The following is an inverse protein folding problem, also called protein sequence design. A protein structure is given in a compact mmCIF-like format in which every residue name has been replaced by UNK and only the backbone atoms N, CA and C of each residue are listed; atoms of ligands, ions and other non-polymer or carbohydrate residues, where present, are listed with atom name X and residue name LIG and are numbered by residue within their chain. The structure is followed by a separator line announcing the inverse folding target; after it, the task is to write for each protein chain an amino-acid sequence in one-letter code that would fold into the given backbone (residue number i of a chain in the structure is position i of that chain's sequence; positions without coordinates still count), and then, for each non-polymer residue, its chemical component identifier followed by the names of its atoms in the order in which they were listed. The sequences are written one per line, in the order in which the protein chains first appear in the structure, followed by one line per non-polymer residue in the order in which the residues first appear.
data_IF_792497948534
#
_entry.id   IF_792497948534
#
_cell.length_a   1.000
_cell.length_b   1.000
_cell.length_c   1.000
_cell.angle_alpha   90.00
_cell.angle_beta   90.00
_cell.angle_gamma   90.00
#
_symmetry.space_group_name_H-M   'P 1'
#
loop_
_entity.id
_entity.type
_entity.pdbx_description
1 polymer ?
#
# COMPACT_ATOMS: atom_id res chain seq x y z
N UNK A 1 14.67 -2.47 3.14
CA UNK A 1 14.83 -3.04 1.76
C UNK A 1 13.45 -3.60 1.43
N UNK A 2 12.31 -2.97 2.20
CA UNK A 2 10.83 -3.45 1.78
C UNK A 2 9.88 -2.37 0.90
N UNK A 3 10.46 -1.43 0.22
CA UNK A 3 10.25 -0.35 -0.69
C UNK A 3 10.41 -1.18 -2.12
N UNK A 4 11.95 -1.91 -2.07
CA UNK A 4 12.00 -2.05 -3.54
C UNK A 4 11.40 -3.27 -3.62
N UNK A 5 11.02 -3.99 -2.83
CA UNK A 5 10.33 -5.76 -2.78
C UNK A 5 8.64 -5.06 -3.29
N UNK A 6 7.75 -4.08 -2.94
CA UNK A 6 6.65 -3.45 -2.95
C UNK A 6 6.94 -2.77 -4.51
N UNK A 7 7.61 -2.42 -5.02
CA UNK A 7 8.21 -2.15 -6.43
C UNK A 7 7.61 -3.04 -7.49
N UNK A 8 8.64 -4.27 -7.09
CA UNK A 8 8.35 -5.23 -8.03
C UNK A 8 7.20 -6.16 -7.46
N UNK A 9 6.64 -6.30 -6.56
CA UNK A 9 5.41 -6.78 -6.47
C UNK A 9 4.44 -5.95 -7.39
N UNK A 10 4.28 -4.56 -7.20
CA UNK A 10 3.54 -3.45 -8.47
C UNK A 10 3.76 -3.96 -9.67
N UNK A 11 5.08 -3.67 -10.13
CA UNK A 11 5.77 -4.12 -11.70
C UNK A 11 4.76 -5.28 -12.06
N UNK A 12 5.53 -6.80 -11.44
CA UNK A 12 4.87 -7.92 -11.55
C UNK A 12 3.59 -8.14 -11.56
N UNK A 13 2.17 -7.28 -10.82
CA UNK A 13 0.80 -7.64 -10.80
C UNK A 13 0.47 -6.28 -12.51
N UNK A 14 1.15 -5.25 -12.82
CA UNK A 14 0.43 -4.87 -13.77
C UNK A 14 1.03 -5.79 -15.04
N UNK A 15 2.59 -6.41 -14.82
CA UNK A 15 2.81 -7.30 -16.54
C UNK A 15 1.24 -8.34 -16.23
N UNK A 16 1.14 -8.85 -15.25
CA UNK A 16 0.16 -9.71 -14.94
C UNK A 16 -1.49 -9.68 -15.63
N UNK A 17 -2.13 -8.43 -14.96
CA UNK A 17 -2.89 -7.65 -16.18
C UNK A 17 -2.78 -8.06 -17.38
N UNK A 18 -1.46 -7.36 -17.83
CA UNK A 18 -1.61 -7.10 -18.99
C UNK A 18 -1.33 -8.57 -19.93
N UNK A 19 -0.96 -9.33 -18.95
CA UNK A 19 -0.84 -11.02 -19.72
C UNK A 19 -2.78 -11.62 -19.93
N UNK A 20 -3.51 -11.06 -18.98
CA UNK A 20 -4.52 -11.96 -18.53
C UNK A 20 -5.68 -11.30 -19.87
N UNK A 21 -5.29 -9.97 -19.90
CA UNK A 21 -6.08 -8.87 -20.92
C UNK A 21 -5.14 -9.61 -22.69
N UNK A 22 -4.52 -10.27 -22.64
CA UNK A 22 -3.69 -10.11 -23.89
C UNK A 22 -4.18 -12.09 -24.03
N UNK A 23 -4.07 -12.89 -23.02
CA UNK A 23 -4.35 -14.12 -22.99
C UNK A 23 -6.05 -14.96 -23.43
N UNK A 24 -6.45 -13.35 -22.51
CA UNK A 24 -8.26 -13.50 -22.34
C UNK A 24 -9.27 -13.05 -23.34
N UNK A 25 -8.64 -11.52 -23.71
CA UNK A 25 -9.05 -10.56 -24.23
C UNK A 25 -8.67 -10.75 -25.83
N UNK A 26 -7.56 -10.48 -26.09
CA UNK A 26 -7.13 -10.20 -27.51
C UNK A 26 -7.20 -11.41 -28.19
N UNK A 27 -6.32 -12.59 -27.89
CA UNK A 27 -6.52 -13.92 -28.59
C UNK A 27 -8.43 -14.57 -28.44
N UNK A 28 -9.03 -13.62 -27.91
CA UNK A 28 -10.17 -14.55 -27.97
C UNK A 28 -11.16 -13.88 -29.26
N UNK A 29 -10.20 -13.18 -29.99
CA UNK A 29 -11.09 -11.63 -30.67
C UNK A 29 -11.43 -12.68 -32.27
N UNK A 30 -11.02 -14.48 -32.35
CA UNK A 30 -11.36 -14.62 -33.45
C UNK A 30 -12.96 -15.66 -33.07
N UNK A 31 -12.87 -15.63 -31.72
CA UNK A 31 -14.24 -16.59 -31.13
C UNK A 31 -15.18 -16.15 -31.37
N UNK A 32 -16.58 -16.97 -31.41
CA UNK A 32 -17.65 -16.62 -31.70
C UNK A 32 -18.30 -15.96 -29.87
N UNK A 33 -18.94 -15.12 -29.75
CA UNK A 33 -19.44 -14.17 -28.91
C UNK A 33 -19.80 -14.65 -27.73
N UNK A 34 -20.44 -16.09 -27.56
CA UNK A 34 -20.49 -16.93 -26.37
C UNK A 34 -19.37 -16.97 -25.77
N UNK A 35 -18.49 -17.73 -26.56
CA UNK A 35 -17.01 -18.14 -25.98
C UNK A 35 -16.74 -16.83 -25.58
N UNK A 36 -16.24 -15.45 -26.47
CA UNK A 36 -15.65 -14.32 -26.23
C UNK A 36 -15.91 -13.89 -25.07
N UNK A 37 -17.84 -14.15 -24.44
CA UNK A 37 -17.97 -13.57 -22.91
C UNK A 37 -17.60 -14.29 -21.87
N UNK A 38 -17.37 -15.88 -22.16
CA UNK A 38 -16.80 -16.63 -21.49
C UNK A 38 -15.65 -16.27 -20.92
N UNK A 39 -14.04 -16.52 -21.71
CA UNK A 39 -12.96 -15.78 -21.74
C UNK A 39 -13.32 -14.41 -20.91
N UNK A 40 -13.77 -12.95 -21.71
CA UNK A 40 -13.91 -12.05 -20.68
C UNK A 40 -13.78 -12.22 -19.55
N UNK A 41 -15.30 -13.31 -18.84
CA UNK A 41 -15.86 -13.23 -17.60
C UNK A 41 -14.46 -13.76 -16.57
N UNK A 42 -14.00 -14.53 -17.05
CA UNK A 42 -12.50 -15.15 -16.48
C UNK A 42 -11.51 -14.20 -16.59
N UNK A 43 -11.36 -13.17 -17.86
CA UNK A 43 -10.19 -12.02 -17.11
C UNK A 43 -10.66 -11.33 -16.28
N UNK A 44 -11.70 -10.62 -16.36
CA UNK A 44 -12.21 -10.17 -15.10
C UNK A 44 -12.33 -10.57 -13.82
N UNK A 45 -12.65 -11.56 -13.39
CA UNK A 45 -12.47 -12.45 -12.10
C UNK A 45 -10.74 -12.56 -11.46
N UNK A 46 -9.88 -12.89 -13.03
CA UNK A 46 -8.28 -13.05 -12.66
C UNK A 46 -8.25 -11.73 -12.41
N UNK A 47 -8.32 -10.76 -13.40
CA UNK A 47 -8.29 -9.47 -12.64
C UNK A 47 -7.78 -8.63 -11.62
N UNK A 48 -9.75 -8.96 -11.12
CA UNK A 48 -9.72 -8.35 -9.86
C UNK A 48 -9.29 -9.28 -8.65
N UNK A 49 -8.34 -10.34 -8.98
CA UNK A 49 -7.83 -10.73 -7.79
C UNK A 49 -6.51 -10.39 -7.58
N UNK A 50 -6.03 -10.20 -9.12
CA UNK A 50 -4.32 -9.47 -8.65
C UNK A 50 -4.59 -7.69 -8.20
N UNK A 51 -5.58 -7.12 -8.59
CA UNK A 51 -6.13 -6.09 -7.95
C UNK A 51 -6.30 -5.73 -6.71
N UNK A 52 -6.70 -6.83 -6.05
CA UNK A 52 -7.07 -6.99 -4.35
C UNK A 52 -5.63 -7.21 -3.64
N UNK A 53 -4.98 -7.81 -4.25
CA UNK A 53 -3.31 -8.16 -3.54
C UNK A 53 -3.01 -6.45 -3.98
N UNK A 54 -2.67 -6.49 -4.75
CA UNK A 54 -2.39 -4.66 -4.94
C UNK A 54 -2.67 -3.85 -3.85
N UNK A 55 -3.92 -3.73 -3.57
CA UNK A 55 -4.89 -3.42 -2.44
C UNK A 55 -4.55 -3.48 -0.85
N UNK A 56 -4.28 -4.80 -0.88
CA UNK A 56 -3.62 -5.29 0.32
C UNK A 56 -2.15 -4.69 0.81
N UNK A 57 -1.65 -4.93 -0.35
CA UNK A 57 0.46 -3.59 -0.04
C UNK A 57 -0.30 -2.32 -0.56
N UNK A 58 -1.19 -1.63 -0.71
CA UNK A 58 -1.11 -0.34 -1.14
C UNK A 58 -1.92 -0.35 0.56
N UNK A 59 -2.46 -0.93 0.72
CA UNK A 59 -3.31 -0.50 2.99
C UNK A 59 -1.85 -0.54 3.43
N UNK A 60 -0.79 -1.51 3.70
CA UNK A 60 0.02 -1.78 4.28
C UNK A 60 1.30 -0.53 4.06
N UNK A 61 1.29 -0.06 2.64
CA UNK A 61 2.13 0.84 2.54
C UNK A 61 1.54 2.31 2.74
N UNK A 62 0.19 2.35 3.46
CA UNK A 62 -0.44 3.67 3.84
C UNK A 62 -0.38 3.69 5.50
N UNK A 63 -0.05 2.16 6.01
CA UNK A 63 0.08 2.25 7.22
C UNK A 63 1.44 2.27 8.40
N UNK A 64 2.31 1.70 6.95
CA UNK A 64 3.96 1.28 7.61
C UNK A 64 4.81 2.78 7.56
N UNK A 65 4.16 3.65 6.44
CA UNK A 65 4.89 5.24 7.07
C UNK A 65 4.66 6.17 8.13
N UNK A 66 3.40 5.60 8.58
CA UNK A 66 2.92 6.07 10.10
C UNK A 66 3.21 5.41 11.20
N UNK A 67 3.50 4.35 11.20
CA UNK A 67 4.03 3.81 12.11
C UNK A 67 5.61 4.02 12.29
N UNK A 68 6.38 4.27 10.91
CA UNK A 68 7.83 4.81 11.02
C UNK A 68 8.10 5.85 11.98
N UNK A 69 6.67 6.78 11.61
CA UNK A 69 6.55 8.27 12.07
C UNK A 69 6.44 8.45 13.59
N UNK A 70 5.59 7.37 13.67
CA UNK A 70 5.29 7.00 15.07
C UNK A 70 6.50 6.51 16.10
N UNK A 71 6.83 5.77 15.48
CA UNK A 71 8.29 5.07 16.13
C UNK A 71 9.85 6.39 16.30
N UNK A 72 9.96 7.16 14.65
CA UNK A 72 10.54 8.36 15.21
C UNK A 72 10.52 9.69 16.07
N UNK A 73 9.27 9.14 16.28
CA UNK A 73 8.80 10.48 17.85
C UNK A 73 9.12 10.09 18.76
N UNK A 74 8.88 8.53 18.99
CA UNK A 74 9.26 7.36 20.43
C UNK A 74 10.68 7.98 20.11
N UNK A 75 11.59 7.92 19.66
CA UNK A 75 12.76 7.77 19.36
C UNK A 75 13.38 9.12 20.30
N UNK A 76 12.51 10.04 19.75
CA UNK A 76 13.19 11.37 19.86
C UNK A 76 12.99 11.83 21.07
N UNK A 77 11.08 11.51 21.64
CA UNK A 77 10.94 11.70 23.08
C UNK A 77 12.11 11.09 24.07
N UNK A 78 13.23 9.86 23.83
CA UNK A 78 13.78 9.61 24.84
C UNK A 78 14.95 10.74 24.87
N UNK A 79 15.47 11.40 24.25
CA UNK A 79 16.25 12.81 24.26
C UNK A 79 15.49 13.70 24.85
N UNK A 80 14.20 13.86 25.58
CA UNK A 80 13.32 14.66 26.15
C UNK A 80 12.98 13.73 27.59
N UNK A 81 13.82 13.10 27.82
CA UNK A 81 13.54 12.34 29.11
C UNK A 81 14.15 13.31 30.26
N UNK A 82 12.96 13.35 31.43
CA UNK A 82 13.16 14.75 32.26
C UNK A 82 12.72 16.05 31.79
N UNK A 83 12.33 16.30 31.15
CA UNK A 83 11.91 17.74 30.78
C UNK A 83 10.54 17.54 31.92
N UNK A 84 10.58 19.01 32.29
CA UNK A 84 9.18 19.42 32.97
C UNK A 84 7.67 19.37 32.20
N UNK A 85 6.79 18.62 32.09
CA UNK A 85 5.91 18.82 31.52
C UNK A 85 5.60 17.73 30.02
N UNK A 86 6.50 17.02 29.72
CA UNK A 86 6.84 15.54 28.88
C UNK A 86 5.86 14.53 29.44
N UNK A 87 4.83 14.16 29.00
CA UNK A 87 4.39 12.85 29.56
C UNK A 87 4.92 11.46 29.08
N UNK A 88 5.03 10.47 29.86
CA UNK A 88 5.42 9.43 29.16
C UNK A 88 4.61 9.08 28.16
N UNK A 89 5.63 8.41 27.36
CA UNK A 89 4.85 7.94 25.87
C UNK A 89 3.93 6.73 25.88
N UNK A 90 2.76 6.78 25.28
CA UNK A 90 2.04 6.04 24.90
C UNK A 90 2.94 4.92 23.89
N UNK A 91 3.30 3.49 24.13
CA UNK A 91 3.77 2.68 23.27
C UNK A 91 2.61 2.32 22.39
N UNK A 92 1.35 2.39 22.36
CA UNK A 92 0.65 2.01 21.56
C UNK A 92 0.14 3.14 20.71
N UNK A 93 0.29 4.37 20.97
CA UNK A 93 0.70 6.00 20.05
C UNK A 93 1.68 5.68 19.30
N UNK A 94 2.96 5.02 19.71
CA UNK A 94 4.15 5.03 18.90
C UNK A 94 3.93 4.19 17.45
N UNK A 95 3.52 2.92 18.13
CA UNK A 95 3.44 2.23 16.84
C UNK A 95 2.05 1.69 15.83
N UNK A 96 0.97 2.71 16.53
CA UNK A 96 -0.34 2.78 15.81
C UNK A 96 -1.12 4.10 16.02
N UNK A 97 -0.05 5.04 15.43
CA UNK A 97 0.01 7.00 15.32
C UNK A 97 -1.79 6.78 14.74
N UNK A 98 -2.52 7.68 15.83
CA UNK A 98 -3.41 8.45 14.50
C UNK A 98 -2.64 9.57 13.77
N UNK A 99 -3.76 9.76 12.53
CA UNK A 99 -3.08 10.86 11.30
C UNK A 99 -2.88 12.21 12.20
N UNK A 100 -3.91 12.52 13.40
CA UNK A 100 -3.59 14.24 14.13
C UNK A 100 -2.94 13.65 14.70
N UNK A 101 -2.58 12.96 15.53
CA UNK A 101 -1.32 12.78 15.95
C UNK A 101 -0.01 13.10 15.62
N UNK A 102 -0.13 12.64 14.63
CA UNK A 102 1.64 13.09 13.64
C UNK A 102 1.36 14.20 12.40
N UNK A 103 0.35 14.54 12.43
CA UNK A 103 -0.15 15.37 11.89
C UNK A 103 1.08 16.70 11.18
N UNK A 104 2.13 17.17 12.66
CA UNK A 104 3.19 18.08 12.39
C UNK A 104 4.19 17.21 12.08
N UNK A 105 4.57 15.63 11.83
CA UNK A 105 5.88 15.77 11.55
C UNK A 105 6.65 15.90 10.25
N UNK A 106 7.45 16.70 10.34
CA UNK A 106 8.13 16.94 8.97
C UNK A 106 8.34 16.13 8.38
N UNK A 107 8.25 14.90 8.42
CA UNK A 107 8.33 13.66 7.02
C UNK A 107 7.19 14.44 6.47
N UNK A 108 5.96 14.51 6.73
CA UNK A 108 4.62 14.70 6.55
C UNK A 108 4.80 16.17 5.82
N UNK A 109 4.82 16.97 6.44
CA UNK A 109 5.17 18.40 5.91
C UNK A 109 6.22 18.48 4.45
N UNK A 110 6.90 17.79 4.01
CA UNK A 110 7.36 17.80 3.17
C UNK A 110 6.79 17.62 2.11
N UNK A 111 5.86 16.97 2.16
CA UNK A 111 4.86 16.31 0.83
C UNK A 111 4.23 17.71 0.53
N UNK A 112 4.57 18.92 0.02
CA UNK A 112 3.81 19.96 -0.78
C UNK A 112 3.76 19.25 -2.22
N UNK A 113 2.60 19.20 -2.72
CA UNK A 113 1.89 19.19 -4.02
C UNK A 113 2.46 19.90 -5.11
#
# INVERSE_FOLDING_TARGET
MKFLNTLKELDAAETKILDIYDQRVVKSGSLKSVEKYRHWREAVKEMRTVLESVRQTANRMDNVPLMLIGVDRFVHWTDKLGAPGVPFPDWNCSLFPSRDAIADHPWLLKVKQ
#
